data_IF_635298078363
#
_entry.id   IF_635298078363
#
_cell.length_a   1.000
_cell.length_b   1.000
_cell.length_c   1.000
_cell.angle_alpha   90.00
_cell.angle_beta   90.00
_cell.angle_gamma   90.00
#
_symmetry.space_group_name_H-M   'P 1'
#
loop_
_entity.id
_entity.type
_entity.pdbx_description
1 polymer ?
#
# COMPACT_ATOMS: atom_id res chain seq x y z
N UNK A 1 19.51 -3.77 9.70
CA UNK A 1 18.17 -3.11 9.59
C UNK A 1 18.10 -2.41 10.22
N UNK A 2 17.60 -0.90 10.59
CA UNK A 2 17.32 0.12 11.26
C UNK A 2 15.76 -0.42 11.52
N UNK A 3 15.65 -0.47 12.54
CA UNK A 3 14.45 -0.64 12.96
C UNK A 3 13.23 0.76 12.65
N UNK A 4 12.31 0.99 12.09
CA UNK A 4 11.35 2.02 11.81
C UNK A 4 10.49 2.17 13.14
N UNK A 5 10.34 3.00 14.31
CA UNK A 5 9.83 3.34 15.21
C UNK A 5 8.13 4.17 15.09
N UNK A 6 7.45 3.84 15.67
CA UNK A 6 6.32 3.47 15.17
C UNK A 6 5.64 5.80 15.03
N UNK A 7 6.74 6.07 15.83
CA UNK A 7 6.52 7.64 15.54
C UNK A 7 7.13 8.21 14.26
N UNK A 8 8.50 7.57 13.87
CA UNK A 8 8.96 7.72 12.55
C UNK A 8 7.48 7.34 11.50
N UNK A 9 7.35 6.39 11.18
CA UNK A 9 6.14 4.98 10.72
C UNK A 9 4.87 6.51 10.48
N UNK A 10 4.41 7.14 11.70
CA UNK A 10 3.37 7.78 11.56
C UNK A 10 3.85 8.91 11.02
N UNK A 11 4.83 9.92 11.04
CA UNK A 11 4.90 10.74 10.56
C UNK A 11 5.69 11.01 8.83
N UNK A 12 6.27 10.00 8.37
CA UNK A 12 6.39 9.22 7.06
C UNK A 12 4.75 9.63 6.24
N UNK A 13 3.91 8.93 7.27
CA UNK A 13 2.44 8.56 6.18
C UNK A 13 1.62 10.28 6.86
N UNK A 14 2.44 10.91 7.17
CA UNK A 14 1.42 12.26 8.13
C UNK A 14 0.25 12.06 9.02
N UNK A 15 0.37 11.31 9.86
CA UNK A 15 -0.12 10.49 10.18
C UNK A 15 -0.55 11.31 11.98
N UNK A 16 -1.31 11.92 12.65
CA UNK A 16 -0.96 12.61 13.91
C UNK A 16 -0.72 11.54 15.16
N UNK A 17 -0.59 11.94 16.45
CA UNK A 17 -0.02 10.89 17.21
C UNK A 17 -1.06 9.91 17.88
N UNK A 18 -2.65 9.96 17.66
CA UNK A 18 -3.37 9.11 17.89
C UNK A 18 -3.68 7.95 17.06
N UNK A 19 -4.05 7.23 17.81
CA UNK A 19 -4.09 5.38 17.38
C UNK A 19 -5.10 5.62 16.55
N UNK A 20 -4.46 5.81 14.52
CA UNK A 20 -5.59 5.86 13.44
C UNK A 20 -6.47 4.77 13.22
N UNK A 21 -7.11 4.24 12.60
CA UNK A 21 -8.25 3.45 11.91
C UNK A 21 -7.57 2.92 10.84
N UNK A 22 -7.66 1.52 10.21
CA UNK A 22 -7.10 0.85 9.00
C UNK A 22 -7.58 1.72 7.73
N UNK A 23 -8.46 2.36 7.86
CA UNK A 23 -9.55 3.61 6.88
C UNK A 23 -8.51 4.31 7.19
N UNK A 24 -7.95 5.24 8.03
CA UNK A 24 -7.39 6.36 8.27
C UNK A 24 -5.98 6.08 7.87
N UNK A 25 -4.91 4.90 7.89
CA UNK A 25 -3.85 4.37 7.56
C UNK A 25 -4.03 4.19 6.14
N UNK A 26 -4.65 3.22 5.22
CA UNK A 26 -5.12 3.09 4.13
C UNK A 26 -5.05 4.61 3.44
N UNK A 27 -5.66 5.45 3.32
CA UNK A 27 -6.11 6.85 2.97
C UNK A 27 -4.79 7.72 2.83
N UNK A 28 -4.26 7.53 4.18
CA UNK A 28 -2.81 8.27 4.59
C UNK A 28 -1.42 7.51 3.27
N UNK A 29 -2.08 6.04 3.73
CA UNK A 29 -0.77 5.36 2.66
C UNK A 29 -1.03 5.90 1.01
N UNK A 30 -2.55 5.77 0.69
CA UNK A 30 -2.41 6.14 -0.46
C UNK A 30 -2.45 7.54 -1.55
N UNK A 31 -2.81 8.60 -0.54
CA UNK A 31 -2.33 9.44 -0.80
C UNK A 31 -0.72 9.79 -0.78
N UNK A 32 -0.14 9.21 0.16
CA UNK A 32 1.46 9.39 -0.04
C UNK A 32 2.13 8.98 -1.08
N UNK A 33 1.46 7.54 -1.10
CA UNK A 33 1.77 6.83 -2.60
C UNK A 33 1.74 7.46 -4.06
N UNK A 34 0.34 7.79 -3.86
CA UNK A 34 0.36 8.88 -5.39
C UNK A 34 1.54 9.68 -5.54
N UNK A 35 1.95 10.23 -4.67
CA UNK A 35 2.96 11.31 -4.27
C UNK A 35 4.40 10.64 -4.91
N UNK A 36 4.73 9.47 -5.20
CA UNK A 36 5.92 8.70 -5.46
C UNK A 36 5.97 8.04 -7.00
N UNK A 37 4.92 9.01 -7.41
CA UNK A 37 4.38 8.39 -8.90
C UNK A 37 5.23 9.45 -9.74
N UNK A 38 6.45 9.02 -10.94
CA UNK A 38 6.80 9.97 -11.69
C UNK A 38 6.46 11.24 -12.36
N UNK A 39 5.05 11.02 -12.66
CA UNK A 39 3.92 12.16 -12.92
C UNK A 39 3.69 13.25 -12.51
N UNK A 40 3.80 12.87 -10.99
CA UNK A 40 3.86 14.11 -9.91
C UNK A 40 5.70 14.66 -9.93
N UNK A 41 5.41 16.12 -9.92
CA UNK A 41 6.11 16.73 -9.63
C UNK A 41 6.25 17.39 -9.03
N UNK A 42 7.43 16.66 -8.01
CA UNK A 42 7.52 17.14 -6.61
C UNK A 42 8.82 17.71 -6.26
N UNK A 43 9.10 18.66 -5.77
CA UNK A 43 10.12 19.36 -5.45
C UNK A 43 10.65 19.17 -3.94
N UNK A 44 12.22 18.89 -3.90
CA UNK A 44 12.80 18.94 -2.74
C UNK A 44 12.91 17.52 -1.93
N UNK A 45 11.58 16.85 -1.99
CA UNK A 45 11.45 15.72 -0.59
C UNK A 45 10.80 14.62 -1.38
N UNK A 46 11.54 13.54 -1.71
CA UNK A 46 11.94 12.22 -2.16
C UNK A 46 10.97 11.51 -1.21
N UNK A 47 10.15 11.02 -0.77
CA UNK A 47 9.33 9.89 0.18
C UNK A 47 9.46 8.84 -0.96
N UNK A 48 10.59 8.23 -0.59
CA UNK A 48 10.75 6.05 -1.71
C UNK A 48 9.60 5.48 -1.27
N UNK A 49 8.79 5.28 -2.24
CA UNK A 49 8.04 4.25 -1.78
C UNK A 49 8.28 2.99 -1.00
N UNK A 50 8.93 2.59 -0.91
CA UNK A 50 9.91 1.75 -0.19
C UNK A 50 9.64 1.90 1.49
N UNK A 51 10.10 3.18 1.72
CA UNK A 51 9.96 3.93 3.16
C UNK A 51 8.83 4.07 3.36
N UNK A 52 7.72 4.47 2.51
CA UNK A 52 6.31 4.34 2.63
C UNK A 52 5.26 3.02 3.22
N UNK A 53 6.32 2.23 2.25
CA UNK A 53 5.89 0.64 2.42
C UNK A 53 6.50 0.23 3.58
N UNK A 54 7.41 0.04 3.90
CA UNK A 54 8.01 -0.03 5.53
C UNK A 54 7.32 0.58 6.70
N UNK A 55 7.22 1.79 6.47
CA UNK A 55 6.21 2.41 7.41
C UNK A 55 4.83 1.90 7.67
N UNK A 56 4.31 1.41 6.76
CA UNK A 56 2.36 1.53 6.78
C UNK A 56 2.60 -0.39 6.98
N UNK A 57 3.72 -1.09 6.89
CA UNK A 57 3.93 -2.97 7.00
C UNK A 57 3.77 -2.36 8.87
N UNK A 58 4.76 -1.66 9.23
CA UNK A 58 5.34 -1.50 10.58
C UNK A 58 3.84 -0.87 11.52
N UNK A 59 3.11 -0.12 11.19
CA UNK A 59 1.76 0.30 11.69
C UNK A 59 0.84 -0.97 11.71
N UNK A 60 0.75 -1.38 10.70
CA UNK A 60 -0.37 -2.55 10.57
C UNK A 60 0.02 -3.52 11.11
N UNK A 61 1.18 -4.07 11.62
CA UNK A 61 1.55 -5.42 12.06
C UNK A 61 1.76 -4.86 13.74
N UNK A 62 1.90 -3.71 13.95
CA UNK A 62 2.23 -3.34 15.10
C UNK A 62 1.35 -3.64 15.81
N UNK A 63 -0.06 -3.76 15.82
CA UNK A 63 -1.28 -3.14 16.87
C UNK A 63 -1.55 -1.45 16.87
N UNK A 64 -0.90 -1.06 15.93
CA UNK A 64 -0.36 0.54 16.60
C UNK A 64 -2.17 0.93 15.50
N UNK A 65 -3.02 0.33 15.12
CA UNK A 65 -4.02 0.80 14.51
C UNK A 65 -5.75 -0.29 15.16
N UNK A 66 -6.60 1.08 15.15
CA UNK A 66 -7.94 0.42 15.42
C UNK A 66 -8.67 -0.66 14.24
N UNK A 67 -9.51 -1.17 14.45
CA UNK A 67 -10.21 -1.88 13.11
C UNK A 67 -11.29 -1.14 12.32
N UNK A 68 -10.96 -0.87 11.25
CA UNK A 68 -11.76 0.29 10.17
C UNK A 68 -12.65 -0.35 9.55
N UNK A 69 -13.39 0.16 8.53
CA UNK A 69 -14.80 -0.62 8.17
C UNK A 69 -14.36 -1.09 6.82
N UNK A 70 -15.14 -1.34 6.44
CA UNK A 70 -14.73 -2.81 5.14
C UNK A 70 -14.55 -2.04 4.10
N UNK A 71 -13.84 -2.55 2.65
CA UNK A 71 -13.68 -1.93 1.47
C UNK A 71 -15.60 -2.18 0.87
N UNK A 72 -15.45 -0.85 0.20
CA UNK A 72 -16.87 -0.23 -0.45
C UNK A 72 -16.43 -1.21 -1.85
N UNK A 73 -18.17 -1.59 -1.88
CA UNK A 73 -17.42 -2.59 -3.37
C UNK A 73 -17.40 -1.85 -4.55
N UNK A 74 -17.71 -0.50 -4.56
CA UNK A 74 -17.15 0.10 -6.00
C UNK A 74 -15.74 0.36 -5.80
N UNK A 75 -14.89 1.00 -4.93
CA UNK A 75 -13.53 0.60 -5.05
C UNK A 75 -13.21 -0.80 -4.60
N UNK A 76 -13.65 -2.15 -4.71
CA UNK A 76 -12.74 -3.43 -4.83
C UNK A 76 -12.89 -3.72 -6.72
N UNK A 77 -14.40 -2.98 -6.94
CA UNK A 77 -14.95 -2.84 -8.13
C UNK A 77 -13.70 -2.47 -9.61
N UNK A 78 -13.58 -1.24 -9.21
CA UNK A 78 -12.65 -0.39 -9.91
C UNK A 78 -11.24 -1.03 -9.67
N UNK A 79 -10.92 -1.58 -8.27
CA UNK A 79 -9.68 -2.34 -8.26
C UNK A 79 -9.19 -3.55 -9.01
N UNK A 80 -10.59 -4.19 -9.33
CA UNK A 80 -10.21 -5.46 -9.99
C UNK A 80 -10.53 -5.22 -11.43
N UNK A 81 -10.99 -4.22 -12.02
CA UNK A 81 -10.86 -4.09 -13.45
C UNK A 81 -9.50 -3.26 -13.97
N UNK A 82 -8.84 -2.44 -13.03
CA UNK A 82 -7.49 -1.49 -12.97
C UNK A 82 -6.21 -2.92 -13.07
N UNK A 83 -6.78 -4.11 -12.45
CA UNK A 83 -5.85 -4.79 -12.32
C UNK A 83 -5.88 -5.88 -13.97
N UNK A 84 -6.73 -6.03 -14.67
CA UNK A 84 -7.24 -6.65 -15.97
C UNK A 84 -6.90 -5.96 -16.56
N UNK A 85 -7.23 -4.46 -16.84
CA UNK A 85 -7.07 -3.29 -17.95
C UNK A 85 -5.10 -3.47 -17.72
N UNK A 86 -4.12 -2.75 -17.01
CA UNK A 86 -3.18 -2.61 -16.69
C UNK A 86 -2.18 -3.92 -16.35
N UNK A 87 -2.01 -4.51 -16.11
CA UNK A 87 -1.38 -5.90 -15.32
C UNK A 87 -1.75 -6.86 -16.25
N UNK A 88 -2.92 -7.34 -16.49
CA UNK A 88 -3.50 -8.16 -16.95
C UNK A 88 -3.65 -9.69 -16.48
N UNK A 89 -4.05 -9.03 -15.43
CA UNK A 89 -3.81 -10.55 -14.40
C UNK A 89 -5.02 -9.66 -13.35
N UNK A 90 -6.27 -11.17 -12.55
CA UNK A 90 -6.65 -11.50 -11.48
C UNK A 90 -6.29 -10.24 -10.44
N UNK A 91 -7.24 -9.39 -9.95
CA UNK A 91 -6.87 -8.91 -8.81
C UNK A 91 -6.89 -10.15 -7.15
N UNK A 92 -6.86 -11.33 -7.41
CA UNK A 92 -6.64 -12.27 -6.20
C UNK A 92 -5.20 -12.92 -6.58
N UNK A 93 -4.61 -12.54 -7.98
CA UNK A 93 -3.24 -13.24 -8.02
C UNK A 93 -2.30 -12.16 -7.76
N UNK A 94 -3.16 -10.73 -7.85
CA UNK A 94 -2.45 -8.98 -7.35
C UNK A 94 -2.17 -9.04 -5.57
N UNK A 95 -3.29 -9.62 -5.28
CA UNK A 95 -3.10 -9.53 -3.61
C UNK A 95 -1.86 -10.77 -3.08
N UNK A 96 -2.52 -11.97 -3.92
CA UNK A 96 -1.39 -12.96 -3.25
C UNK A 96 0.18 -12.90 -3.47
N UNK A 97 0.20 -12.20 -4.59
CA UNK A 97 1.39 -11.58 -4.88
C UNK A 97 2.20 -10.42 -3.84
N UNK A 98 1.28 -9.62 -3.89
CA UNK A 98 1.57 -8.48 -2.12
C UNK A 98 2.07 -9.42 -1.31
N UNK A 99 1.60 -10.46 -0.72
CA UNK A 99 1.52 -11.75 0.51
C UNK A 99 2.94 -12.10 0.44
N UNK A 100 3.61 -12.44 -1.29
CA UNK A 100 4.64 -13.27 -1.17
C UNK A 100 6.17 -12.20 -0.78
N UNK A 101 7.28 -12.59 -0.08
CA UNK A 101 8.22 -12.05 -0.01
C UNK A 101 9.39 -11.95 -1.15
N UNK A 102 9.28 -13.55 -2.24
CA UNK A 102 9.92 -13.25 -3.38
C UNK A 102 9.87 -11.70 -4.00
N UNK A 103 8.42 -11.52 -4.46
CA UNK A 103 7.55 -10.43 -5.01
C UNK A 103 8.22 -9.28 -4.41
N UNK A 104 8.11 -9.16 -3.29
CA UNK A 104 8.08 -8.11 -2.75
C UNK A 104 9.51 -7.89 -2.69
N UNK A 105 10.75 -8.56 -2.37
CA UNK A 105 12.27 -8.24 -3.07
C UNK A 105 12.27 -8.00 -4.53
N UNK A 106 11.68 -8.59 -5.29
CA UNK A 106 11.73 -8.51 -6.57
C UNK A 106 11.10 -6.74 -7.24
N UNK A 107 10.03 -6.55 -6.21
CA UNK A 107 9.20 -5.09 -6.73
C UNK A 107 10.58 -3.72 -5.83
N UNK A 108 11.33 -4.34 -4.95
CA UNK A 108 12.40 -3.26 -4.56
C UNK A 108 13.54 -3.42 -5.40
N UNK A 109 13.65 -3.99 -6.29
CA UNK A 109 14.79 -3.58 -7.13
C UNK A 109 14.72 -2.93 -8.17
N UNK A 110 15.39 -2.48 -9.31
CA UNK A 110 15.42 -1.40 -10.21
C UNK A 110 15.42 -1.92 -11.76
N UNK A 111 14.11 -3.22 -11.72
CA UNK A 111 14.24 -3.75 -12.99
C UNK A 111 12.83 -2.51 -14.03
N UNK A 112 12.63 -2.91 -14.77
CA UNK A 112 11.67 -1.66 -15.54
C UNK A 112 10.38 -2.80 -15.29
N UNK A 113 9.94 -3.76 -14.87
CA UNK A 113 9.19 -4.58 -14.38
C UNK A 113 9.13 -3.97 -13.11
N UNK A 114 9.99 -4.47 -12.13
CA UNK A 114 9.22 -3.49 -10.69
C UNK A 114 9.31 -2.38 -10.63
N UNK A 115 9.30 -1.22 -11.50
CA UNK A 115 9.06 -0.11 -11.50
C UNK A 115 7.49 -0.19 -12.37
N UNK A 116 7.31 -1.05 -13.22
CA UNK A 116 5.86 -0.66 -13.53
C UNK A 116 5.10 -1.61 -12.66
N UNK A 117 5.21 -2.43 -11.61
CA UNK A 117 4.19 -2.44 -10.85
C UNK A 117 3.95 -1.44 -9.56
N UNK A 118 5.26 -0.96 -9.52
CA UNK A 118 5.26 0.28 -8.26
C UNK A 118 4.50 1.03 -8.71
N UNK A 119 4.53 1.63 -10.18
CA UNK A 119 3.81 2.75 -10.33
C UNK A 119 2.20 2.29 -10.69
N UNK A 120 1.38 0.87 -10.43
CA UNK A 120 1.24 0.34 -10.54
C UNK A 120 0.16 0.41 -8.82
N UNK A 121 0.98 0.43 -8.41
CA UNK A 121 0.55 -0.25 -7.01
C UNK A 121 0.45 1.34 -6.56
N UNK A 122 1.60 2.37 -7.12
CA UNK A 122 1.25 4.17 -6.22
C UNK A 122 -0.29 4.32 -6.83
N UNK A 123 -0.68 3.86 -7.96
CA UNK A 123 -2.19 4.61 -8.49
C UNK A 123 -3.01 4.12 -7.52
N UNK A 124 -3.37 2.50 -7.05
CA UNK A 124 -4.26 1.46 -6.88
C UNK A 124 -4.18 1.31 -5.34
N UNK A 125 -3.44 2.47 -4.55
CA UNK A 125 -3.67 1.60 -2.68
C UNK A 125 -2.33 1.38 -2.42
N UNK A 126 -1.47 1.34 -3.03
CA UNK A 126 -0.07 0.32 -2.58
C UNK A 126 0.19 -0.48 -2.43
N UNK A 127 -0.05 -1.49 -1.46
CA UNK A 127 0.54 -2.67 -1.25
C UNK A 127 -0.46 -3.08 -0.21
N UNK A 128 -1.42 -1.66 0.00
CA UNK A 128 -2.94 -2.19 1.15
C UNK A 128 -3.23 -3.43 0.36
N UNK A 129 -4.35 -4.19 1.24
CA UNK A 129 -5.78 -4.64 0.54
C UNK A 129 -6.39 -4.09 -0.26
N UNK A 130 -6.94 -4.78 -1.12
CA UNK A 130 -8.00 -3.85 -1.97
C UNK A 130 -9.17 -4.32 -2.51
N UNK A 131 -8.74 -5.87 -2.08
CA UNK A 131 -10.06 -6.80 -2.03
C UNK A 131 -10.82 -6.97 -0.53
N UNK A 132 -11.90 -7.50 -0.67
CA UNK A 132 -12.77 -7.62 0.97
C UNK A 132 -12.45 -8.79 1.22
N UNK A 133 -12.36 -9.58 2.56
CA UNK A 133 -12.08 -10.86 2.99
C UNK A 133 -13.06 -11.55 2.24
N UNK A 134 -12.69 -12.72 2.04
CA UNK A 134 -13.39 -13.31 1.41
C UNK A 134 -14.25 -13.92 2.94
N UNK A 135 -15.63 -14.17 2.53
CA UNK A 135 -16.96 -14.22 4.00
C UNK A 135 -16.13 -16.14 4.15
N UNK A 136 -15.69 -15.64 5.54
CA UNK A 136 -15.51 -17.11 6.64
C UNK A 136 -14.08 -17.48 7.09
N UNK A 137 -13.17 -16.47 6.40
CA UNK A 137 -12.25 -16.35 7.84
C UNK A 137 -12.22 -15.57 8.78
N UNK A 138 -12.69 -16.03 10.15
CA UNK A 138 -12.75 -15.46 11.37
C UNK A 138 -10.60 -14.88 11.86
N UNK A 139 -11.00 -13.87 12.08
CA UNK A 139 -9.74 -12.92 12.50
C UNK A 139 -8.81 -13.64 13.20
#
# INVERSE_FOLDING_TARGET
RYKVTTSKAKSILGLVESKPTVQQLRHAYFEAAKLCHPDVKQDDHKLDFRDLTEAYDHLMNGGHISQGEDIPRDEEDEYRSACMEILGIRAEIVEESKQNPMFLKWLSGNTDGAQYWRNFFAANGGLAPKLRPLDGYLA
#
